data_IF_801142651508
#
_entry.id   IF_801142651508
#
_cell.length_a   1.000
_cell.length_b   1.000
_cell.length_c   1.000
_cell.angle_alpha   90.00
_cell.angle_beta   90.00
_cell.angle_gamma   90.00
#
_symmetry.space_group_name_H-M   'P 1'
#
loop_
_entity.id
_entity.type
_entity.pdbx_description
1 polymer ?
#
# COMPACT_ATOMS: atom_id res chain seq x y z
N UNK A 1 28.45 61.95 1.86
CA UNK A 1 29.38 61.06 2.45
C UNK A 1 28.84 59.65 2.39
N UNK A 2 28.91 59.21 1.77
CA UNK A 2 29.57 57.86 1.72
C UNK A 2 29.42 56.93 2.82
N UNK A 3 28.85 55.46 2.64
CA UNK A 3 27.93 54.49 2.14
C UNK A 3 28.45 53.39 2.44
N UNK A 4 27.84 51.90 2.26
CA UNK A 4 27.77 50.61 2.23
C UNK A 4 27.12 50.23 3.16
N UNK A 5 26.29 49.08 2.23
CA UNK A 5 26.97 47.58 1.84
C UNK A 5 26.67 46.72 3.27
N UNK A 6 25.74 45.68 3.07
CA UNK A 6 26.19 44.36 2.00
C UNK A 6 25.42 43.28 2.22
N UNK A 7 25.03 42.65 1.58
CA UNK A 7 25.41 41.70 0.45
C UNK A 7 25.21 40.56 1.43
N UNK A 8 24.69 39.56 0.66
CA UNK A 8 25.02 38.51 0.77
C UNK A 8 25.12 37.53 1.96
N UNK A 9 24.17 36.66 2.09
CA UNK A 9 24.35 35.18 2.11
C UNK A 9 23.23 34.39 1.58
N UNK A 10 22.75 33.83 0.80
CA UNK A 10 21.91 32.61 0.62
C UNK A 10 22.88 32.12 -0.39
N UNK A 11 23.09 30.55 0.24
CA UNK A 11 23.73 29.18 -0.57
C UNK A 11 24.62 28.24 0.03
N UNK A 12 23.75 27.92 1.41
CA UNK A 12 24.44 26.67 2.06
C UNK A 12 23.66 25.95 2.32
N UNK A 13 22.14 26.35 2.40
CA UNK A 13 21.75 24.94 2.29
C UNK A 13 21.10 23.64 1.69
N UNK A 14 20.93 23.80 0.66
CA UNK A 14 21.09 22.35 -0.63
C UNK A 14 21.73 21.16 -0.58
N UNK A 15 23.01 21.13 0.09
CA UNK A 15 23.89 20.01 0.05
C UNK A 15 23.85 19.09 0.91
N UNK A 16 22.96 19.03 1.66
CA UNK A 16 23.04 18.18 2.83
C UNK A 16 22.05 17.04 2.51
N UNK A 17 21.74 16.87 0.78
CA UNK A 17 20.50 15.83 0.70
C UNK A 17 21.04 14.65 -0.29
N UNK A 18 22.57 14.73 -0.30
CA UNK A 18 22.64 13.79 -1.49
C UNK A 18 24.07 13.13 -0.83
N UNK A 19 23.88 12.97 0.91
CA UNK A 19 25.56 11.67 1.30
C UNK A 19 24.66 11.01 1.08
N UNK A 20 25.47 9.41 0.73
CA UNK A 20 24.86 8.09 0.46
C UNK A 20 25.22 7.49 1.79
N UNK A 21 23.74 6.93 2.28
CA UNK A 21 23.64 6.18 3.54
C UNK A 21 25.31 5.31 3.91
N UNK A 22 26.21 5.26 5.05
CA UNK A 22 27.85 4.44 5.22
C UNK A 22 27.01 3.01 4.69
N UNK A 23 27.71 2.90 4.37
CA UNK A 23 27.84 1.26 3.90
C UNK A 23 28.30 0.45 5.63
N UNK A 24 26.84 -0.40 5.96
CA UNK A 24 27.09 -1.49 6.99
C UNK A 24 28.12 -1.69 6.90
N UNK A 25 28.81 -2.46 7.68
CA UNK A 25 29.89 -3.18 7.71
C UNK A 25 29.56 -4.72 7.12
N UNK A 26 30.18 -5.36 6.45
CA UNK A 26 29.78 -6.69 5.78
C UNK A 26 29.03 -7.87 6.56
N UNK A 27 29.70 -8.01 8.03
CA UNK A 27 29.42 -8.62 8.85
C UNK A 27 28.04 -8.54 9.19
N UNK A 28 27.32 -7.27 9.05
CA UNK A 28 25.89 -7.03 9.49
C UNK A 28 25.36 -7.28 8.53
N UNK A 29 25.66 -7.25 6.57
CA UNK A 29 25.01 -7.44 5.49
C UNK A 29 24.54 -8.91 5.22
N UNK A 30 25.61 -9.59 5.99
CA UNK A 30 25.01 -11.12 5.93
C UNK A 30 24.13 -12.03 6.74
N UNK A 31 24.23 -10.82 7.78
CA UNK A 31 23.00 -11.18 8.86
C UNK A 31 21.80 -10.75 8.50
N UNK A 32 21.50 -9.73 7.75
CA UNK A 32 20.05 -9.19 7.55
C UNK A 32 19.63 -10.03 6.47
N UNK A 33 20.59 -10.45 5.45
CA UNK A 33 20.06 -11.29 4.17
C UNK A 33 19.72 -13.03 5.26
N UNK A 34 20.14 -13.47 6.20
CA UNK A 34 20.04 -14.61 6.20
C UNK A 34 18.67 -14.36 7.19
N UNK A 35 18.06 -13.34 8.33
CA UNK A 35 17.00 -13.19 8.83
C UNK A 35 16.15 -13.19 7.67
N UNK A 36 15.97 -12.57 6.06
CA UNK A 36 14.82 -12.33 5.56
C UNK A 36 14.48 -13.48 4.95
N UNK A 37 15.44 -14.33 4.57
CA UNK A 37 15.71 -15.34 3.94
C UNK A 37 14.77 -16.95 4.79
N UNK A 38 14.97 -16.43 6.16
CA UNK A 38 14.68 -17.29 7.07
C UNK A 38 13.07 -16.87 7.68
N UNK A 39 12.98 -15.42 6.96
CA UNK A 39 11.26 -14.83 7.76
C UNK A 39 10.20 -15.55 6.56
N UNK A 40 10.79 -15.29 5.19
CA UNK A 40 10.31 -15.42 3.91
C UNK A 40 10.03 -17.11 3.66
N UNK A 41 11.33 -17.69 4.14
CA UNK A 41 10.76 -19.26 4.36
C UNK A 41 9.61 -20.01 5.25
N UNK A 42 9.97 -19.48 6.40
CA UNK A 42 8.79 -19.57 7.52
C UNK A 42 7.36 -19.24 7.36
N UNK A 43 7.47 -17.87 6.43
CA UNK A 43 5.90 -17.30 6.39
C UNK A 43 5.32 -18.40 5.21
N UNK A 44 6.07 -19.18 4.10
CA UNK A 44 5.48 -19.99 3.29
C UNK A 44 5.58 -21.07 3.43
N UNK A 45 5.41 -22.08 4.58
CA UNK A 45 5.83 -22.68 5.56
C UNK A 45 6.68 -23.82 5.36
N UNK A 46 7.66 -23.14 4.38
CA UNK A 46 8.96 -24.11 3.32
C UNK A 46 9.66 -24.46 4.99
N UNK A 47 10.05 -26.07 4.83
CA UNK A 47 11.35 -26.46 5.49
C UNK A 47 12.82 -25.99 4.93
N UNK A 48 13.43 -26.19 5.59
CA UNK A 48 14.99 -25.70 4.99
C UNK A 48 15.05 -26.98 3.70
N UNK A 49 14.72 -28.09 3.99
CA UNK A 49 14.88 -29.25 3.25
C UNK A 49 13.77 -29.36 2.03
N UNK A 50 12.43 -28.45 2.18
CA UNK A 50 11.29 -28.45 0.97
C UNK A 50 11.71 -27.20 0.16
N UNK A 51 12.92 -25.90 0.75
CA UNK A 51 12.56 -24.86 -0.11
C UNK A 51 14.34 -25.13 -0.70
N UNK A 52 15.38 -25.78 -0.12
CA UNK A 52 16.48 -26.52 -1.25
C UNK A 52 15.79 -27.82 -2.18
N UNK A 53 14.69 -28.33 -1.93
CA UNK A 53 14.64 -29.24 -3.27
C UNK A 53 13.85 -28.28 -4.23
N UNK A 54 12.87 -27.23 -3.71
CA UNK A 54 12.28 -26.19 -4.82
C UNK A 54 13.32 -25.60 -5.81
N UNK A 55 14.27 -25.36 -5.33
CA UNK A 55 15.63 -24.36 -5.45
C UNK A 55 16.86 -25.15 -6.10
N UNK A 56 16.48 -26.61 -6.37
CA UNK A 56 17.65 -26.99 -6.87
C UNK A 56 18.89 -27.05 -6.14
N UNK A 57 18.91 -26.96 -4.71
CA UNK A 57 19.83 -27.02 -3.76
C UNK A 57 19.98 -27.58 -2.79
N UNK A 58 21.05 -28.04 -2.09
CA UNK A 58 21.16 -28.54 -1.04
C UNK A 58 21.16 -27.98 0.49
N UNK A 59 20.16 -28.38 0.90
CA UNK A 59 19.71 -28.74 2.49
C UNK A 59 20.63 -27.57 3.48
N UNK A 60 21.71 -28.27 3.09
CA UNK A 60 23.23 -27.77 3.94
C UNK A 60 23.33 -26.12 3.63
N UNK A 61 23.78 -25.60 2.03
CA UNK A 61 23.42 -24.49 1.86
C UNK A 61 22.28 -24.13 2.17
N UNK A 62 21.45 -24.11 1.86
CA UNK A 62 20.03 -23.01 2.55
C UNK A 62 20.43 -23.26 4.65
N UNK A 63 20.98 -23.83 5.28
CA UNK A 63 21.16 -23.80 6.33
C UNK A 63 22.42 -22.45 6.85
N UNK A 64 23.19 -22.70 5.52
CA UNK A 64 24.63 -22.16 5.81
C UNK A 64 24.15 -20.50 5.36
N UNK A 65 23.35 -20.57 4.32
CA UNK A 65 22.63 -18.83 4.13
C UNK A 65 21.88 -18.59 5.33
N UNK A 66 20.97 -19.27 5.89
CA UNK A 66 20.33 -18.84 7.01
C UNK A 66 21.05 -18.35 8.46
N UNK A 67 22.46 -19.05 8.49
CA UNK A 67 23.36 -19.41 9.71
C UNK A 67 24.13 -18.00 9.33
N UNK A 68 23.87 -17.40 7.96
CA UNK A 68 25.15 -16.54 7.51
C UNK A 68 26.71 -17.19 7.73
N UNK A 69 26.65 -18.33 7.81
CA UNK A 69 28.10 -19.10 7.25
C UNK A 69 28.22 -19.02 5.63
N UNK A 70 27.27 -18.61 4.63
CA UNK A 70 27.54 -18.57 3.32
C UNK A 70 27.00 -17.13 3.03
N UNK A 71 27.96 -16.81 1.70
CA UNK A 71 27.62 -15.34 1.55
C UNK A 71 26.59 -16.09 -0.43
N UNK A 72 25.25 -15.91 -0.45
CA UNK A 72 24.53 -15.82 -0.99
C UNK A 72 25.27 -14.98 -3.03
N UNK A 73 25.16 -15.96 -3.66
CA UNK A 73 25.11 -15.16 -5.07
C UNK A 73 24.25 -14.67 -5.44
N UNK A 74 24.15 -13.68 -6.44
CA UNK A 74 22.63 -12.70 -7.04
C UNK A 74 21.91 -13.27 -7.20
N UNK A 75 22.04 -14.48 -8.28
CA UNK A 75 21.54 -15.07 -9.05
C UNK A 75 20.90 -16.39 -8.02
N UNK A 76 21.61 -16.97 -7.01
CA UNK A 76 21.04 -17.36 -5.60
C UNK A 76 20.32 -16.83 -5.00
N UNK A 77 19.95 -15.28 -4.58
CA UNK A 77 19.14 -14.77 -4.11
C UNK A 77 17.62 -14.68 -4.77
N UNK A 78 17.77 -14.46 -6.10
CA UNK A 78 16.54 -14.28 -7.00
C UNK A 78 16.20 -15.63 -7.08
N UNK A 79 17.04 -16.67 -7.33
CA UNK A 79 16.21 -18.17 -7.51
C UNK A 79 15.53 -18.24 -6.28
N UNK A 80 15.81 -18.02 -4.63
CA UNK A 80 14.97 -18.60 -3.61
C UNK A 80 14.16 -17.70 -3.24
N UNK A 81 13.96 -16.75 -3.96
CA UNK A 81 13.04 -15.32 -3.84
C UNK A 81 12.21 -15.68 -4.73
N UNK A 82 11.94 -16.31 -5.98
CA UNK A 82 11.20 -16.46 -6.94
C UNK A 82 10.44 -17.93 -6.54
N UNK A 83 11.06 -19.11 -5.60
CA UNK A 83 10.31 -20.22 -4.94
C UNK A 83 9.63 -20.26 -3.44
N UNK A 84 10.13 -19.06 -3.07
CA UNK A 84 9.38 -18.31 -2.19
C UNK A 84 8.01 -17.16 -2.39
N UNK A 85 7.94 -16.68 -3.80
CA UNK A 85 7.01 -15.91 -4.06
C UNK A 85 7.44 -14.42 -3.35
N UNK A 86 8.48 -14.27 -3.21
CA UNK A 86 8.59 -12.89 -2.70
C UNK A 86 8.49 -11.74 -3.18
N UNK A 87 7.96 -10.59 -2.82
CA UNK A 87 7.20 -9.39 -3.63
C UNK A 87 8.98 -9.02 -4.48
N UNK A 88 8.26 -8.03 -5.07
CA UNK A 88 9.73 -7.64 -6.11
C UNK A 88 10.44 -6.49 -5.01
N UNK A 89 10.04 -5.82 -4.34
CA UNK A 89 10.48 -4.81 -3.44
C UNK A 89 11.02 -5.59 -2.30
N UNK A 90 10.86 -6.89 -1.69
CA UNK A 90 11.45 -7.39 -0.98
C UNK A 90 12.43 -8.19 -1.53
N UNK A 91 12.68 -8.94 -2.84
CA UNK A 91 13.54 -9.26 -3.52
C UNK A 91 14.60 -7.94 -3.63
N UNK A 92 14.53 -6.70 -3.89
CA UNK A 92 15.33 -5.89 -4.07
C UNK A 92 16.09 -5.76 -2.28
N UNK A 93 15.37 -5.66 -1.64
CA UNK A 93 15.20 -5.81 0.16
C UNK A 93 16.68 -6.74 0.61
N UNK A 94 16.45 -8.08 0.12
CA UNK A 94 17.41 -9.26 0.33
C UNK A 94 18.59 -9.14 -0.68
N UNK A 95 18.72 -8.91 -1.98
CA UNK A 95 19.30 -8.12 -2.47
C UNK A 95 20.32 -7.17 -1.98
N UNK A 96 19.56 -5.64 -1.86
CA UNK A 96 20.83 -4.80 -0.67
C UNK A 96 21.02 -5.73 0.30
N UNK A 97 20.48 -6.60 1.01
CA UNK A 97 21.24 -6.66 2.10
C UNK A 97 22.43 -7.35 2.17
N UNK A 98 22.25 -8.27 0.83
CA UNK A 98 23.77 -9.31 0.78
C UNK A 98 24.34 -8.58 -0.64
N UNK A 99 24.86 -6.98 -0.14
CA UNK A 99 25.43 -6.05 -0.50
C UNK A 99 25.40 -6.00 -2.33
N UNK A 100 24.18 -6.87 -3.00
CA UNK A 100 24.02 -6.16 -4.58
C UNK A 100 23.12 -5.28 -4.42
N UNK A 101 23.23 -4.26 -5.92
CA UNK A 101 22.22 -3.24 -6.41
C UNK A 101 20.80 -4.49 -6.50
N UNK A 102 19.79 -3.12 -6.29
CA UNK A 102 18.56 -4.15 -7.06
C UNK A 102 18.22 -4.07 -8.18
N UNK A 103 17.45 -5.21 -8.33
CA UNK A 103 17.19 -6.10 -9.87
C UNK A 103 15.44 -5.21 -10.28
N UNK A 104 14.50 -4.86 -9.35
CA UNK A 104 13.75 -4.59 -10.11
C UNK A 104 13.22 -2.79 -9.73
N UNK A 105 13.05 -2.15 -10.96
CA UNK A 105 12.59 -0.34 -10.39
C UNK A 105 11.52 -0.82 -9.88
N UNK A 106 11.66 0.88 -8.54
CA UNK A 106 10.77 1.40 -7.70
C UNK A 106 9.87 2.37 -8.05
N UNK A 107 9.36 2.98 -9.54
CA UNK A 107 8.92 4.33 -9.63
C UNK A 107 7.33 4.42 -9.53
N UNK A 108 7.00 3.01 -9.72
CA UNK A 108 5.56 3.46 -9.63
C UNK A 108 4.61 4.72 -10.09
N UNK A 109 3.63 5.02 -9.72
CA UNK A 109 2.63 6.41 -10.44
C UNK A 109 2.79 7.67 -9.74
N UNK A 110 3.76 7.36 -8.79
CA UNK A 110 4.15 8.67 -8.07
C UNK A 110 4.75 9.62 -8.48
N UNK A 111 5.65 8.93 -9.66
CA UNK A 111 6.76 9.92 -10.29
C UNK A 111 6.05 10.90 -11.17
N UNK A 112 6.54 11.96 -11.49
CA UNK A 112 6.53 12.87 -12.36
C UNK A 112 5.74 12.63 -13.84
N UNK A 113 5.45 13.16 -14.63
CA UNK A 113 4.62 12.51 -15.94
C UNK A 113 5.64 12.78 -17.10
N UNK A 114 7.13 13.93 -16.91
CA UNK A 114 7.90 14.06 -17.51
C UNK A 114 9.04 13.59 -17.32
N UNK A 115 9.00 12.64 -16.19
CA UNK A 115 10.30 11.63 -15.91
C UNK A 115 9.76 11.05 -16.29
N UNK A 116 8.41 10.38 -16.80
CA UNK A 116 8.28 8.77 -16.42
C UNK A 116 8.95 8.10 -17.63
N UNK A 117 9.65 6.62 -17.52
CA UNK A 117 9.82 6.12 -19.07
C UNK A 117 8.93 5.74 -19.62
N UNK A 118 8.96 5.37 -20.67
CA UNK A 118 7.93 4.82 -22.12
C UNK A 118 6.85 3.50 -21.12
N UNK A 119 7.65 2.65 -20.68
CA UNK A 119 6.92 2.22 -19.90
C UNK A 119 6.03 2.45 -18.91
N UNK A 120 5.72 3.30 -17.49
CA UNK A 120 5.59 4.11 -16.91
C UNK A 120 4.18 4.79 -17.90
N UNK A 121 4.68 5.57 -18.80
CA UNK A 121 3.45 6.06 -19.38
C UNK A 121 2.41 5.51 -20.40
N UNK A 122 3.02 4.54 -20.89
CA UNK A 122 1.84 3.12 -21.16
C UNK A 122 1.50 2.82 -19.75
N UNK A 123 1.35 2.52 -18.72
CA UNK A 123 0.98 2.04 -17.26
C UNK A 123 -0.31 3.22 -16.76
N UNK A 124 0.44 4.96 -17.02
CA UNK A 124 -0.42 5.84 -16.93
C UNK A 124 -2.02 5.85 -17.70
N UNK A 125 -1.54 5.21 -19.18
CA UNK A 125 -2.56 5.70 -20.05
C UNK A 125 -3.68 4.46 -19.59
N UNK A 126 -3.13 2.93 -19.57
CA UNK A 126 -3.99 2.06 -19.23
C UNK A 126 -4.81 2.46 -17.89
N UNK A 127 -4.12 2.80 -16.75
CA UNK A 127 -4.88 3.07 -15.34
C UNK A 127 -5.60 4.07 -15.77
N UNK A 128 -5.74 5.33 -16.43
CA UNK A 128 -6.59 6.05 -17.03
C UNK A 128 -7.87 5.51 -17.64
N UNK A 129 -7.33 4.63 -19.05
CA UNK A 129 -8.57 4.35 -19.38
C UNK A 129 -9.35 3.14 -18.39
N UNK A 130 -9.00 2.87 -17.50
CA UNK A 130 -9.42 2.11 -16.69
C UNK A 130 -10.48 2.65 -15.27
N UNK A 131 -10.09 3.90 -14.75
CA UNK A 131 -10.45 4.85 -14.23
C UNK A 131 -11.32 5.59 -15.23
N UNK A 132 -11.68 6.01 -16.43
CA UNK A 132 -12.42 6.44 -17.47
C UNK A 132 -13.36 5.62 -17.82
N UNK A 133 -13.38 4.58 -18.15
CA UNK A 133 -14.36 3.53 -18.16
C UNK A 133 -15.31 2.83 -16.92
N UNK A 134 -15.20 3.04 -16.31
CA UNK A 134 -15.54 3.18 -14.60
C UNK A 134 -16.75 3.71 -14.01
N UNK A 135 -16.95 5.01 -15.19
CA UNK A 135 -17.85 5.72 -14.82
C UNK A 135 -19.34 5.04 -15.12
N UNK A 136 -20.26 6.01 -14.27
CA UNK A 136 -20.39 6.64 -13.77
C UNK A 136 -19.92 6.13 -12.22
N UNK A 137 -19.30 5.09 -11.65
CA UNK A 137 -19.22 4.72 -10.12
C UNK A 137 -17.64 4.95 -9.91
N UNK A 138 -17.23 5.54 -9.26
CA UNK A 138 -16.17 6.16 -7.97
C UNK A 138 -15.29 4.92 -8.91
N UNK A 139 -14.06 5.24 -9.21
CA UNK A 139 -12.77 4.20 -8.97
C UNK A 139 -11.55 5.72 -8.62
N UNK A 140 -10.28 4.98 -7.69
CA UNK A 140 -9.35 5.43 -7.10
C UNK A 140 -8.00 3.94 -7.92
N UNK A 141 -7.12 5.04 -7.86
CA UNK A 141 -5.19 4.18 -7.53
C UNK A 141 -4.84 4.34 -6.57
N UNK A 142 -4.12 3.58 -5.92
CA UNK A 142 -3.77 3.47 -4.15
C UNK A 142 -2.70 2.98 -4.33
N UNK A 143 -1.64 3.59 -3.55
CA UNK A 143 -0.49 3.02 -3.32
C UNK A 143 -0.69 1.79 -2.03
N UNK A 144 1.03 1.23 -1.82
CA UNK A 144 0.65 0.13 -0.70
C UNK A 144 0.56 0.53 0.48
N UNK A 145 0.56 2.10 0.66
CA UNK A 145 0.04 2.60 1.96
C UNK A 145 -1.09 3.37 1.84
N UNK A 146 -2.11 2.91 0.43
CA UNK A 146 -3.45 3.79 0.71
C UNK A 146 -2.96 5.37 0.00
N UNK A 147 -1.96 5.89 -0.03
CA UNK A 147 -1.96 7.17 -0.53
C UNK A 147 -2.51 6.76 -1.90
N UNK A 148 -3.63 8.07 -2.08
CA UNK A 148 -4.03 8.16 -3.49
C UNK A 148 -2.91 8.89 -4.65
N UNK A 149 -3.06 7.66 -5.19
CA UNK A 149 -2.08 8.15 -6.38
C UNK A 149 -3.26 9.34 -7.94
N UNK A 150 -4.26 8.21 -8.26
CA UNK A 150 -5.28 9.33 -9.07
C UNK A 150 -6.77 8.66 -8.53
N UNK A 151 -7.50 9.50 -9.47
CA UNK A 151 -9.06 9.31 -9.07
C UNK A 151 -9.98 9.66 -10.31
N UNK A 152 -11.20 8.74 -10.66
CA UNK A 152 -11.78 9.28 -11.54
C UNK A 152 -12.88 10.39 -10.74
N UNK A 153 -13.67 11.17 -11.74
CA UNK A 153 -14.40 12.46 -11.54
C UNK A 153 -15.63 11.84 -10.53
N UNK A 154 -16.07 10.89 -10.94
CA UNK A 154 -16.96 9.99 -9.97
C UNK A 154 -16.81 9.69 -8.12
N UNK A 155 -15.43 9.90 -8.03
CA UNK A 155 -14.98 9.24 -6.75
C UNK A 155 -14.89 11.31 -6.06
N UNK A 156 -13.88 11.93 -6.99
CA UNK A 156 -13.73 13.10 -6.31
C UNK A 156 -15.32 14.17 -6.13
N UNK A 157 -16.27 13.86 -6.68
CA UNK A 157 -17.84 14.01 -6.81
C UNK A 157 -17.99 13.48 -4.90
N UNK A 158 -18.10 12.47 -5.56
CA UNK A 158 -18.91 12.03 -4.05
C UNK A 158 -17.93 11.96 -2.71
N UNK A 159 -16.53 12.10 -3.00
CA UNK A 159 -15.86 12.67 -1.97
C UNK A 159 -15.93 13.60 -1.28
N UNK A 160 -16.03 14.77 -2.27
CA UNK A 160 -16.69 16.59 -2.00
C UNK A 160 -18.37 16.66 -1.47
N UNK A 161 -18.96 15.91 -1.84
CA UNK A 161 -20.55 15.58 -1.27
C UNK A 161 -20.25 15.15 0.31
N UNK A 162 -19.51 13.54 0.15
CA UNK A 162 -18.98 12.77 1.82
C UNK A 162 -18.86 13.64 3.13
N UNK A 163 -17.60 14.52 2.52
CA UNK A 163 -17.08 15.01 3.29
C UNK A 163 -17.44 16.45 3.57
N UNK A 164 -17.73 17.48 2.27
CA UNK A 164 -17.92 18.58 2.25
C UNK A 164 -17.21 19.84 2.02
N UNK A 165 -15.88 19.67 2.22
CA UNK A 165 -14.68 19.84 1.32
C UNK A 165 -13.79 19.05 0.16
N UNK A 166 -12.86 20.03 0.07
CA UNK A 166 -11.91 19.52 -0.93
C UNK A 166 -10.61 18.70 -0.30
N UNK A 167 -10.43 18.15 0.56
CA UNK A 167 -9.55 17.53 2.10
C UNK A 167 -9.05 15.94 1.09
N UNK A 168 -10.03 15.61 0.06
CA UNK A 168 -9.61 14.52 -0.71
C UNK A 168 -9.01 14.92 -1.80
N UNK A 169 -9.30 15.72 -1.96
CA UNK A 169 -8.18 16.33 -3.10
C UNK A 169 -6.53 16.97 -3.38
N UNK A 170 -5.50 16.46 -4.08
CA UNK A 170 -4.60 16.87 -3.68
C UNK A 170 -3.84 16.78 -5.25
N UNK A 171 -2.05 16.94 -5.00
CA UNK A 171 -1.16 16.14 -5.44
C UNK A 171 -1.42 14.53 -5.78
N UNK A 172 -1.15 13.52 -6.35
CA UNK A 172 -0.14 12.19 -6.37
C UNK A 172 0.19 12.01 -5.13
N UNK A 173 -0.65 11.25 -4.26
CA UNK A 173 0.00 10.48 -3.04
C UNK A 173 0.05 11.59 -1.89
N UNK A 174 -0.34 12.74 -1.68
CA UNK A 174 -0.61 13.67 -0.54
C UNK A 174 -2.05 13.36 0.19
N UNK A 175 -2.62 12.55 -0.46
CA UNK A 175 -4.28 12.32 0.46
C UNK A 175 -3.47 10.90 0.64
N UNK A 176 -4.12 10.35 2.18
CA UNK A 176 -3.85 8.68 2.45
C UNK A 176 -5.71 8.47 2.71
N UNK A 177 -5.96 7.45 2.28
CA UNK A 177 -7.30 7.38 2.45
C UNK A 177 -7.36 6.69 3.43
N UNK A 178 -6.71 6.02 4.36
CA UNK A 178 -7.35 5.21 5.21
C UNK A 178 -6.79 6.14 6.30
N UNK A 179 -6.42 6.81 6.35
CA UNK A 179 -6.11 8.04 7.33
C UNK A 179 -7.83 9.09 7.59
N UNK A 180 -8.34 9.51 6.12
CA UNK A 180 -9.34 10.20 5.58
C UNK A 180 -10.67 9.40 6.20
N UNK A 181 -10.60 8.17 5.80
CA UNK A 181 -11.69 7.15 6.25
C UNK A 181 -11.59 7.42 7.87
N UNK A 182 -10.54 6.99 8.76
CA UNK A 182 -10.68 7.42 10.43
C UNK A 182 -10.89 8.46 11.13
N UNK A 183 -10.51 9.66 9.85
CA UNK A 183 -10.51 11.00 10.60
C UNK A 183 -12.04 11.08 11.29
N UNK A 184 -12.18 11.42 12.78
CA UNK A 184 -13.34 11.97 13.16
C UNK A 184 -13.69 13.47 12.23
N UNK A 185 -12.91 14.40 11.84
CA UNK A 185 -13.35 15.22 11.44
C UNK A 185 -13.73 15.38 9.46
N UNK A 186 -13.28 14.23 8.77
CA UNK A 186 -13.37 13.84 7.33
C UNK A 186 -14.49 13.09 7.18
N UNK A 187 -14.44 11.81 6.15
CA UNK A 187 -15.22 10.60 6.01
C UNK A 187 -15.84 10.03 7.33
N UNK A 188 -15.50 9.94 8.22
CA UNK A 188 -15.93 8.94 9.48
C UNK A 188 -17.10 9.35 9.88
N UNK A 189 -17.52 10.41 10.04
CA UNK A 189 -19.09 11.01 10.23
C UNK A 189 -20.11 10.56 9.45
N UNK A 190 -19.64 10.79 8.35
CA UNK A 190 -20.75 10.12 7.01
C UNK A 190 -20.86 8.71 6.87
N UNK A 191 -20.24 7.92 7.25
CA UNK A 191 -20.22 6.02 7.42
C UNK A 191 -21.22 5.73 8.29
N UNK A 192 -22.26 5.57 7.67
CA UNK A 192 -23.18 4.98 8.54
C UNK A 192 -22.72 3.95 9.53
N UNK A 193 -22.66 2.95 8.88
CA UNK A 193 -21.84 1.68 9.76
C UNK A 193 -20.64 1.56 9.97
N UNK A 194 -20.19 2.68 10.44
CA UNK A 194 -18.83 3.13 10.72
C UNK A 194 -18.00 2.27 11.60
N UNK A 195 -18.59 1.59 12.67
CA UNK A 195 -18.31 0.22 13.25
C UNK A 195 -17.76 -0.78 12.55
N UNK A 196 -18.87 -1.22 12.02
CA UNK A 196 -18.99 -2.53 11.11
C UNK A 196 -17.50 -2.47 9.86
N UNK A 197 -17.53 -1.45 9.40
CA UNK A 197 -16.40 -0.98 8.47
C UNK A 197 -15.39 -0.73 8.85
N UNK A 198 -15.23 0.07 10.15
CA UNK A 198 -14.09 0.53 11.11
C UNK A 198 -12.81 -0.87 11.09
N UNK A 199 -13.81 -1.81 11.78
CA UNK A 199 -13.29 -2.91 12.20
C UNK A 199 -12.78 -3.94 11.25
N UNK A 200 -12.91 -3.94 10.40
CA UNK A 200 -12.77 -4.49 9.34
C UNK A 200 -11.41 -3.58 8.50
N UNK A 201 -11.50 -2.65 8.07
CA UNK A 201 -10.45 -1.98 7.62
C UNK A 201 -9.44 -2.09 8.54
N UNK A 202 -9.18 -1.28 10.33
CA UNK A 202 -8.49 -2.15 10.80
C UNK A 202 -7.84 -3.06 10.44
N UNK A 203 -8.52 -3.88 10.65
CA UNK A 203 -7.87 -5.88 10.59
C UNK A 203 -7.40 -5.88 8.90
N UNK A 204 -7.41 -5.26 8.07
CA UNK A 204 -7.06 -5.00 7.03
C UNK A 204 -5.65 -4.54 6.82
N UNK A 205 -5.52 -3.01 7.40
CA UNK A 205 -4.47 -1.95 7.57
C UNK A 205 -3.57 -2.95 8.21
N UNK A 206 -4.20 -3.67 9.71
CA UNK A 206 -2.87 -4.71 10.49
C UNK A 206 -2.16 -5.90 9.34
N UNK A 207 -3.37 -6.54 8.59
CA UNK A 207 -2.95 -7.48 8.28
C UNK A 207 -1.73 -6.97 7.02
N UNK A 208 -2.07 -6.09 5.99
CA UNK A 208 -1.35 -5.75 4.87
C UNK A 208 -0.11 -5.29 5.45
N UNK A 209 -0.23 -4.40 6.67
CA UNK A 209 1.16 -3.65 7.34
C UNK A 209 2.19 -4.45 7.36
N UNK A 210 1.50 -5.81 8.31
CA UNK A 210 1.97 -6.74 9.25
C UNK A 210 3.20 -7.61 7.79
N UNK A 211 2.43 -7.59 6.98
CA UNK A 211 3.73 -8.30 5.45
C UNK A 211 5.20 -7.31 5.30
N UNK A 212 4.90 -5.91 6.12
CA UNK A 212 5.91 -5.09 5.80
C UNK A 212 6.44 -4.91 7.06
N UNK A 213 6.03 -5.33 8.25
CA UNK A 213 6.33 -4.75 9.63
C UNK A 213 8.40 -4.37 9.32
N UNK A 214 9.04 -4.99 8.93
CA UNK A 214 10.09 -4.10 8.97
C UNK A 214 11.11 -3.14 8.56
N UNK A 215 9.93 -2.33 7.46
CA UNK A 215 10.03 -1.03 7.12
C UNK A 215 9.68 -0.39 7.92
N UNK A 216 9.93 0.87 8.99
CA UNK A 216 9.80 1.89 9.65
C UNK A 216 8.74 3.04 9.11
N UNK A 217 8.54 3.31 7.98
CA UNK A 217 7.55 3.85 7.57
C UNK A 217 6.26 3.29 7.41
N UNK A 218 6.14 1.62 7.26
CA UNK A 218 4.79 0.91 7.59
C UNK A 218 4.50 1.06 9.04
N UNK A 219 5.55 0.89 9.77
CA UNK A 219 4.78 1.29 11.60
C UNK A 219 4.94 2.36 11.92
N UNK A 220 5.28 3.45 11.23
CA UNK A 220 4.86 5.17 11.57
C UNK A 220 3.47 5.29 11.22
N UNK A 221 2.86 4.72 9.67
CA UNK A 221 1.29 4.57 9.22
C UNK A 221 0.67 4.13 10.12
N UNK A 222 0.81 2.77 10.40
CA UNK A 222 0.20 1.82 11.65
C UNK A 222 -0.43 3.15 12.29
N UNK A 223 0.88 3.38 13.45
CA UNK A 223 0.31 3.76 14.83
C UNK A 223 -0.27 5.64 14.54
N UNK A 224 0.16 6.05 13.13
CA UNK A 224 -1.14 7.42 12.72
C UNK A 224 -2.01 7.07 12.67
N UNK A 225 -2.64 6.03 11.59
CA UNK A 225 -4.05 5.50 11.53
C UNK A 225 -4.90 5.42 12.95
N UNK A 226 -3.99 4.11 13.91
CA UNK A 226 -4.45 3.74 14.96
C UNK A 226 -4.58 4.49 16.03
N UNK A 227 -4.31 5.87 15.71
CA UNK A 227 -4.06 7.01 16.82
C UNK A 227 -5.83 7.52 16.27
N UNK A 228 -5.83 8.38 15.35
CA UNK A 228 -7.02 8.15 14.62
C UNK A 228 -8.84 7.72 15.54
N UNK A 229 -8.34 6.25 15.77
CA UNK A 229 -9.61 5.64 16.53
C UNK A 229 -9.03 4.45 17.14
N UNK A 230 -8.51 4.78 18.03
CA UNK A 230 -7.56 3.52 19.26
C UNK A 230 -8.53 2.18 19.25
N UNK A 231 -10.01 2.70 20.35
CA UNK A 231 -10.86 1.56 20.13
C UNK A 231 -11.23 0.89 19.42
N UNK A 232 -11.30 1.04 18.17
CA UNK A 232 -11.39 0.30 16.83
C UNK A 232 -10.42 -0.94 16.92
N UNK A 233 -9.34 -0.68 16.63
CA UNK A 233 -8.09 -1.23 16.54
C UNK A 233 -7.63 -1.79 17.83
N UNK A 234 -7.84 -1.75 19.10
CA UNK A 234 -7.81 -2.72 20.58
C UNK A 234 -9.02 -3.44 20.07
N UNK A 235 -10.38 -3.41 19.28
CA UNK A 235 -11.49 -4.25 19.38
C UNK A 235 -10.96 -5.78 18.04
N UNK A 236 -10.11 -4.65 17.52
CA UNK A 236 -9.91 -5.53 15.67
C UNK A 236 -9.08 -6.64 16.53
N UNK A 237 -8.13 -6.58 17.43
CA UNK A 237 -7.45 -7.55 18.24
C UNK A 237 -7.82 -8.57 18.55
N UNK A 238 -9.20 -8.85 18.74
CA UNK A 238 -10.52 -9.69 19.80
C UNK A 238 -10.65 -10.38 18.91
N UNK A 239 -10.27 -12.02 18.95
CA UNK A 239 -11.01 -13.07 17.96
C UNK A 239 -12.47 -12.67 17.77
N UNK A 240 -12.12 -13.43 16.32
CA UNK A 240 -13.49 -13.13 15.75
C UNK A 240 -14.07 -14.00 16.59
N UNK A 241 -15.81 -13.50 16.99
CA UNK A 241 -16.53 -14.92 17.38
C UNK A 241 -16.55 -16.07 16.43
N UNK A 242 -16.39 -16.99 17.33
CA UNK A 242 -16.42 -18.19 16.23
C UNK A 242 -17.75 -18.97 16.19
N UNK A 243 -18.63 -18.24 15.39
CA UNK A 243 -20.04 -19.56 15.54
C UNK A 243 -21.07 -18.59 14.40
N UNK A 244 -21.90 -19.01 13.92
CA UNK A 244 -22.87 -18.75 13.06
C UNK A 244 -23.40 -16.92 14.41
N UNK A 245 -23.91 -16.24 13.77
CA UNK A 245 -24.67 -15.20 14.79
C UNK A 245 -25.95 -15.45 14.38
N UNK A 246 -26.80 -16.28 15.55
CA UNK A 246 -27.69 -17.20 15.35
C UNK A 246 -29.24 -16.60 14.85
N UNK A 247 -29.19 -15.40 14.40
CA UNK A 247 -30.41 -14.55 14.90
C UNK A 247 -30.23 -13.03 13.13
N UNK A 248 -28.74 -13.36 12.58
CA UNK A 248 -28.78 -12.69 11.15
C UNK A 248 -28.68 -12.98 10.22
N UNK A 249 -29.72 -13.05 9.29
CA UNK A 249 -29.77 -14.18 8.33
C UNK A 249 -28.46 -13.90 7.32
N UNK A 250 -28.03 -14.92 6.43
CA UNK A 250 -27.44 -15.32 5.56
C UNK A 250 -26.65 -13.69 5.35
N UNK A 251 -25.26 -13.28 5.81
CA UNK A 251 -24.68 -12.37 5.71
C UNK A 251 -24.29 -11.72 4.23
N UNK A 252 -24.06 -10.83 3.98
CA UNK A 252 -24.32 -10.19 2.96
C UNK A 252 -22.82 -10.97 1.92
N UNK A 253 -22.32 -11.05 1.05
CA UNK A 253 -21.01 -11.93 0.50
C UNK A 253 -19.92 -10.81 0.61
N UNK A 254 -20.27 -9.44 1.03
CA UNK A 254 -19.53 -8.43 0.80
C UNK A 254 -20.14 -7.53 1.97
N UNK A 255 -19.09 -6.48 2.37
CA UNK A 255 -19.53 -6.08 3.93
C UNK A 255 -19.66 -3.95 3.13
N UNK A 256 -21.01 -3.73 2.54
CA UNK A 256 -20.98 -2.47 2.17
C UNK A 256 -20.34 -1.18 2.94
N UNK A 257 -19.87 -0.30 2.20
CA UNK A 257 -19.75 1.23 2.80
C UNK A 257 -20.90 1.73 2.58
N UNK A 258 -21.46 2.63 3.68
CA UNK A 258 -22.86 2.99 3.59
C UNK A 258 -22.74 4.69 4.15
N UNK A 259 -22.69 5.50 2.81
CA UNK A 259 -22.62 6.98 3.43
C UNK A 259 -23.77 7.91 3.37
N UNK A 260 -23.89 8.72 4.50
CA UNK A 260 -25.34 9.39 4.37
C UNK A 260 -24.86 11.09 4.98
N UNK A 261 -25.45 11.78 3.92
CA UNK A 261 -25.09 13.18 4.24
C UNK A 261 -26.64 14.02 3.42
N UNK A 262 -26.91 14.93 4.36
CA UNK A 262 -27.82 15.82 3.90
C UNK A 262 -29.52 14.97 3.32
N UNK A 263 -29.55 14.05 3.42
CA UNK A 263 -30.58 13.37 3.84
C UNK A 263 -30.66 11.97 2.64
N UNK A 264 -29.52 12.18 2.35
CA UNK A 264 -28.99 11.24 0.38
C UNK A 264 -28.58 9.88 1.72
N UNK A 265 -28.92 8.36 1.06
CA UNK A 265 -27.62 7.67 1.58
C UNK A 265 -27.27 6.88 -0.03
N UNK A 266 -25.64 6.72 0.14
CA UNK A 266 -25.09 5.80 -0.90
C UNK A 266 -24.84 4.97 -0.34
N UNK A 267 -24.67 3.45 -0.43
CA UNK A 267 -24.61 2.32 -0.31
C UNK A 267 -23.42 1.59 -1.56
N UNK A 268 -21.95 1.56 -0.97
CA UNK A 268 -21.11 0.68 -1.75
C UNK A 268 -20.59 -0.93 -1.34
N UNK A 269 -19.81 -1.27 -2.55
CA UNK A 269 -19.11 -2.20 -2.36
C UNK A 269 -17.96 -2.23 -2.92
N UNK A 270 -17.11 -2.69 -2.63
CA UNK A 270 -15.63 -2.26 -3.72
C UNK A 270 -14.62 -3.70 -4.35
N UNK A 271 -14.61 -3.16 -5.54
CA UNK A 271 -13.58 -4.55 -5.87
C UNK A 271 -12.07 -4.28 -5.85
N UNK A 272 -11.01 -4.85 -5.82
CA UNK A 272 -9.83 -4.53 -5.79
C UNK A 272 -9.01 -5.30 -7.49
N UNK A 273 -8.90 -4.68 -8.34
CA UNK A 273 -7.91 -4.89 -9.49
C UNK A 273 -6.66 -4.27 -9.11
N UNK A 274 -5.78 -5.66 -9.75
CA UNK A 274 -4.21 -5.51 -10.08
C UNK A 274 -3.70 -5.69 -10.98
N UNK A 275 -2.20 -4.81 -11.63
CA UNK A 275 -2.21 -5.70 -12.70
C UNK A 275 -1.51 -6.91 -12.50
N UNK A 276 -1.38 -7.80 -13.74
CA UNK A 276 -1.15 -9.07 -14.07
C UNK A 276 0.41 -9.77 -13.94
N UNK A 277 1.23 -8.88 -14.36
CA UNK A 277 2.54 -9.03 -14.95
C UNK A 277 3.67 -7.77 -14.24
N UNK A 278 3.42 -7.24 -13.57
CA UNK A 278 4.36 -6.15 -13.06
C UNK A 278 5.96 -6.52 -12.81
N UNK A 279 6.73 -5.32 -13.65
CA UNK A 279 7.98 -5.93 -13.67
C UNK A 279 8.54 -4.39 -13.03
N UNK A 280 8.05 -3.80 -12.30
CA UNK A 280 8.36 -2.96 -11.12
C UNK A 280 7.80 -2.86 -10.20
N UNK A 281 8.39 -2.48 -9.05
CA UNK A 281 8.06 -2.65 -7.37
C UNK A 281 6.60 -2.53 -7.07
N UNK A 282 6.56 -0.88 -7.51
CA UNK A 282 5.68 0.16 -7.03
C UNK A 282 4.47 -0.31 -8.09
N UNK A 283 4.37 -0.76 -9.17
CA UNK A 283 3.32 -1.19 -9.79
C UNK A 283 2.60 -2.79 -9.03
N UNK A 284 4.02 -3.27 -8.55
CA UNK A 284 3.11 -4.39 -8.17
C UNK A 284 2.53 -4.34 -6.96
N UNK A 285 2.51 -3.34 -6.27
CA UNK A 285 2.04 -2.92 -5.03
C UNK A 285 0.70 -2.04 -5.46
N UNK A 286 0.51 -1.42 -6.42
CA UNK A 286 -0.36 -0.81 -6.68
C UNK A 286 -1.98 -1.04 -6.98
N UNK A 287 -2.72 -0.41 -6.30
CA UNK A 287 -4.39 -0.93 -6.11
C UNK A 287 -4.94 -0.31 -7.33
N UNK A 288 -6.15 -0.59 -8.29
CA UNK A 288 -7.48 -0.25 -8.63
C UNK A 288 -8.05 -0.62 -7.71
N UNK A 289 -8.78 0.31 -7.10
CA UNK A 289 -10.41 0.30 -6.23
C UNK A 289 -11.67 0.81 -6.91
N UNK A 290 -12.08 -0.13 -6.85
CA UNK A 290 -13.56 0.54 -7.92
C UNK A 290 -15.26 0.17 -7.40
N UNK A 291 -15.61 1.39 -6.90
CA UNK A 291 -16.48 1.04 -6.30
C UNK A 291 -18.28 0.56 -6.64
N UNK A 292 -19.33 0.20 -6.51
CA UNK A 292 -20.34 -0.16 -7.23
C UNK A 292 -21.70 -0.25 -6.26
N UNK A 293 -22.58 0.48 -6.64
CA UNK A 293 -24.01 0.52 -5.80
C UNK A 293 -24.00 -1.18 -5.63
N UNK A 294 -24.29 -0.58 -4.33
CA UNK A 294 -25.23 -1.64 -3.63
C UNK A 294 -26.07 -1.92 -3.84
N UNK A 295 -27.17 -0.99 -4.13
CA UNK A 295 -28.59 -1.03 -4.00
C UNK A 295 -28.97 0.15 -5.49
N UNK A 296 -30.07 -0.16 -5.66
CA UNK A 296 -30.46 0.49 -7.22
C UNK A 296 -30.81 2.29 -6.50
N UNK A 297 -31.11 2.73 -5.66
CA UNK A 297 -31.19 4.12 -4.71
C UNK A 297 -30.12 4.64 -5.10
N UNK A 298 -28.94 3.51 -4.58
CA UNK A 298 -27.30 4.07 -4.46
C UNK A 298 -27.51 4.21 -6.16
N UNK A 299 -27.33 3.71 -6.75
CA UNK A 299 -26.85 3.53 -8.43
C UNK A 299 -27.51 5.16 -8.85
N UNK A 300 -29.01 5.07 -8.70
CA UNK A 300 -29.62 6.18 -9.19
C UNK A 300 -28.99 7.75 -8.63
N UNK A 301 -28.46 7.26 -7.46
CA UNK A 301 -27.82 8.73 -6.40
C UNK A 301 -26.22 8.87 -7.40
N UNK A 302 -25.47 8.25 -7.75
CA UNK A 302 -24.20 8.00 -8.30
C UNK A 302 -24.51 8.74 -9.57
N UNK A 303 -25.41 7.96 -10.62
CA UNK A 303 -25.71 8.20 -11.75
C UNK A 303 -25.78 10.03 -11.74
N UNK A 304 -26.81 10.54 -11.37
CA UNK A 304 -27.29 12.08 -10.67
C UNK A 304 -25.93 12.89 -10.76
N UNK A 305 -25.07 12.35 -9.12
CA UNK A 305 -23.80 13.29 -9.37
C UNK A 305 -23.14 13.59 -10.22
N UNK A 306 -22.98 12.50 -11.57
CA UNK A 306 -22.02 12.25 -12.41
C UNK A 306 -22.37 13.30 -13.47
N UNK A 307 -23.60 13.51 -13.88
CA UNK A 307 -24.71 14.43 -14.74
C UNK A 307 -24.13 16.06 -14.08
#
# INVERSE_FOLDING_TARGET
MNPRQSEDTPAMLDEARSAPLPAEPPEAAGSRFAQLLRFWRNRRGYSQLALALAAGVSQRHVSFLESARAAPSRNMILQLAEELNVPLRHRNQMLLAAGFAPAYPEQGLGAPADEASPMMQAVRHAVKLILDKQAPYPAIVLDRFWHLLDANTAHRRLMRWAIGDDRSEGAPGAVNMMKLVFDPTALWPAIVNREAVGRYLARRVRQELALHAIDPATQRLLDDIRALQPALFEAADAPLPTGPAADAGDPPPFLPVTLQRDGLTISLFTTLTTLGTPRDAGLQEMRIECFYPADEASRRALERMTL
#
